data_IF_117770692537
#
_entry.id   IF_117770692537
#
_cell.length_a   1.000
_cell.length_b   1.000
_cell.length_c   1.000
_cell.angle_alpha   90.00
_cell.angle_beta   90.00
_cell.angle_gamma   90.00
#
_symmetry.space_group_name_H-M   'P 1'
#
loop_
_entity.id
_entity.type
_entity.pdbx_description
1 polymer ?
#
# COMPACT_ATOMS: atom_id res chain seq x y z
N UNK A 1 -9.24 21.02 24.23
CA UNK A 1 -9.90 20.73 23.09
C UNK A 1 -9.58 19.16 23.19
N UNK A 2 -11.41 18.63 22.82
CA UNK A 2 -11.34 17.33 22.46
C UNK A 2 -10.71 16.45 22.24
N UNK A 3 -10.36 15.20 22.42
CA UNK A 3 -9.72 14.11 21.82
C UNK A 3 -10.60 12.80 21.78
N UNK A 4 -10.81 12.40 20.17
CA UNK A 4 -11.27 11.15 19.49
C UNK A 4 -10.72 9.70 18.98
N UNK A 5 -10.80 9.34 20.27
CA UNK A 5 -10.33 7.51 20.06
C UNK A 5 -11.35 6.86 18.75
N UNK A 6 -10.89 7.04 17.47
CA UNK A 6 -11.69 6.22 16.40
C UNK A 6 -11.67 4.65 16.41
N UNK A 7 -11.10 4.15 16.61
CA UNK A 7 -10.88 2.74 17.25
C UNK A 7 -11.84 2.49 18.61
N UNK A 8 -11.82 3.14 19.27
CA UNK A 8 -13.25 2.80 20.44
C UNK A 8 -14.20 3.43 19.62
N UNK A 9 -14.54 3.85 19.02
CA UNK A 9 -15.76 4.52 18.46
C UNK A 9 -16.43 3.65 17.03
N UNK A 10 -15.08 3.48 16.15
CA UNK A 10 -15.70 2.50 14.93
C UNK A 10 -14.62 1.40 14.59
N UNK A 11 -15.71 0.44 14.08
CA UNK A 11 -15.12 -0.83 13.42
C UNK A 11 -15.73 -1.09 12.29
N UNK A 12 -14.57 -1.38 11.49
CA UNK A 12 -14.53 -1.69 10.08
C UNK A 12 -14.51 -3.08 9.82
N UNK A 13 -15.73 -3.90 9.72
CA UNK A 13 -15.49 -5.37 9.08
C UNK A 13 -15.64 -5.46 7.90
N UNK A 14 -14.80 -6.22 7.64
CA UNK A 14 -14.32 -6.20 5.81
C UNK A 14 -15.19 -7.41 5.17
N UNK A 15 -15.67 -6.67 4.55
CA UNK A 15 -17.02 -7.94 3.74
C UNK A 15 -16.16 -8.94 2.31
N UNK A 16 -16.94 -10.37 2.65
CA UNK A 16 -16.11 -11.57 2.54
C UNK A 16 -16.66 -11.23 0.09
N UNK A 17 -17.47 -10.34 -0.15
CA UNK A 17 -17.55 -10.07 -1.64
C UNK A 17 -16.41 -9.04 -2.26
N UNK A 18 -15.42 -9.24 -2.08
CA UNK A 18 -14.30 -8.44 -2.95
C UNK A 18 -13.99 -8.58 -3.98
N UNK A 19 -14.42 -8.03 -5.01
CA UNK A 19 -13.48 -7.62 -6.08
C UNK A 19 -12.23 -7.29 -5.66
N UNK A 20 -11.10 -7.97 -5.68
CA UNK A 20 -9.71 -7.85 -4.97
C UNK A 20 -8.95 -7.10 -5.21
N UNK A 21 -8.99 -6.65 -6.85
CA UNK A 21 -7.93 -5.48 -7.64
C UNK A 21 -9.07 -4.50 -7.90
N UNK A 22 -10.04 -4.54 -7.69
CA UNK A 22 -10.78 -3.35 -7.87
C UNK A 22 -11.23 -2.10 -6.22
N UNK A 23 -11.64 -2.67 -5.33
CA UNK A 23 -12.12 -2.28 -4.46
C UNK A 23 -12.31 -3.00 -3.03
N UNK A 24 -12.01 -2.74 -1.80
CA UNK A 24 -12.64 -3.12 -0.20
C UNK A 24 -13.68 -3.13 -0.09
N UNK A 25 -14.60 -4.13 0.53
CA UNK A 25 -16.03 -3.79 0.81
C UNK A 25 -16.17 -3.74 2.40
N UNK A 26 -16.53 -2.74 3.02
CA UNK A 26 -16.32 -2.86 4.69
C UNK A 26 -17.77 -2.62 5.03
N UNK A 27 -18.65 -3.22 5.95
CA UNK A 27 -19.48 -2.89 7.01
C UNK A 27 -18.88 -1.93 8.28
N UNK A 28 -19.17 -0.55 8.44
CA UNK A 28 -19.33 0.14 9.28
C UNK A 28 -20.18 0.18 10.93
N UNK A 29 -19.42 -0.09 11.65
CA UNK A 29 -20.24 0.33 13.06
C UNK A 29 -19.62 1.07 13.79
N UNK A 30 -21.10 1.83 14.37
CA UNK A 30 -20.45 3.28 15.38
C UNK A 30 -21.01 2.88 16.56
N UNK A 31 -20.47 2.45 17.93
CA UNK A 31 -20.28 2.08 19.02
C UNK A 31 -21.30 0.65 18.99
N UNK A 32 -20.99 -0.36 18.39
CA UNK A 32 -21.70 -1.93 17.88
C UNK A 32 -23.08 -1.19 16.99
N UNK A 33 -23.30 0.00 16.81
CA UNK A 33 -24.99 -0.35 15.76
C UNK A 33 -23.84 -0.05 14.50
N UNK A 34 -24.61 -0.73 13.85
CA UNK A 34 -24.95 -0.13 12.03
C UNK A 34 -25.18 0.91 11.65
N UNK A 35 -23.71 1.61 11.01
CA UNK A 35 -23.43 3.28 10.76
C UNK A 35 -23.45 3.17 9.09
N UNK A 36 -22.82 2.32 8.65
CA UNK A 36 -22.75 2.26 7.14
C UNK A 36 -22.38 1.25 6.75
N UNK A 37 -23.46 0.29 5.54
CA UNK A 37 -23.43 -0.91 5.25
C UNK A 37 -23.04 -0.99 3.92
N UNK A 38 -22.05 -1.68 3.07
CA UNK A 38 -21.11 -2.28 2.31
C UNK A 38 -20.57 -1.00 1.60
N UNK A 39 -19.94 -0.27 2.23
CA UNK A 39 -18.82 0.79 1.62
C UNK A 39 -17.14 0.34 0.74
N UNK A 40 -18.20 0.61 -0.26
CA UNK A 40 -16.65 0.37 -1.23
C UNK A 40 -15.22 1.25 -1.16
N UNK A 41 -14.23 0.54 -1.27
CA UNK A 41 -12.99 1.81 -0.87
C UNK A 41 -11.95 1.09 -1.64
N UNK A 42 -11.39 2.01 -2.56
CA UNK A 42 -10.88 1.08 -4.34
C UNK A 42 -9.53 1.34 -3.34
N UNK A 43 -8.55 1.59 -1.91
CA UNK A 43 -7.28 1.64 -1.66
C UNK A 43 -7.16 -0.25 -0.87
N UNK A 44 -6.29 -0.67 -1.74
CA UNK A 44 -6.55 -2.00 -1.08
C UNK A 44 -5.63 -2.49 -0.46
N UNK A 45 -4.44 -1.80 0.07
CA UNK A 45 -3.50 -2.28 1.54
C UNK A 45 -4.35 -2.36 2.54
N UNK A 46 -3.93 -4.03 3.13
CA UNK A 46 -4.99 -4.03 4.45
C UNK A 46 -5.17 -3.34 5.55
N UNK A 47 -3.63 -2.65 5.63
CA UNK A 47 -3.62 -1.23 6.48
C UNK A 47 -4.73 0.34 6.60
N UNK A 48 -4.87 0.21 5.24
CA UNK A 48 -6.12 1.10 4.94
C UNK A 48 -7.80 1.10 5.74
N UNK A 49 -7.92 -0.36 6.60
CA UNK A 49 -8.70 -0.40 7.36
C UNK A 49 -8.22 0.38 8.71
N UNK A 50 -7.52 0.18 9.13
CA UNK A 50 -6.87 1.63 10.28
C UNK A 50 -7.37 2.92 10.13
N UNK A 51 -6.56 3.48 8.78
CA UNK A 51 -7.35 4.56 8.37
C UNK A 51 -8.43 5.22 8.14
N UNK A 52 -9.04 4.25 8.01
CA UNK A 52 -11.11 4.04 7.38
C UNK A 52 -11.48 4.59 9.07
N UNK A 53 -11.22 3.68 9.86
CA UNK A 53 -11.82 4.48 11.06
C UNK A 53 -11.33 5.74 11.62
N UNK A 54 -10.40 6.10 11.56
CA UNK A 54 -9.99 7.61 11.60
C UNK A 54 -10.53 8.50 10.31
N UNK A 55 -10.76 8.13 9.02
CA UNK A 55 -11.67 8.97 7.88
C UNK A 55 -12.74 9.02 8.86
N UNK A 56 -13.68 8.07 8.91
CA UNK A 56 -15.10 7.96 8.99
C UNK A 56 -15.03 8.99 10.66
N UNK A 57 -14.40 8.40 11.67
CA UNK A 57 -14.40 9.47 12.93
C UNK A 57 -14.31 10.59 12.46
N UNK A 58 -13.47 11.32 11.81
CA UNK A 58 -13.67 12.66 11.01
C UNK A 58 -14.73 13.24 10.92
N UNK A 59 -15.33 12.33 9.83
CA UNK A 59 -16.40 12.60 8.59
C UNK A 59 -17.74 12.89 9.71
N UNK A 60 -17.85 11.72 10.66
CA UNK A 60 -18.50 11.82 11.95
C UNK A 60 -18.86 13.33 12.69
N UNK A 61 -17.81 13.71 12.71
CA UNK A 61 -17.53 15.00 13.64
C UNK A 61 -18.09 16.22 12.86
N UNK A 62 -17.83 16.30 11.35
CA UNK A 62 -17.96 17.22 9.96
C UNK A 62 -19.41 17.42 9.92
N UNK A 63 -19.65 16.57 10.06
CA UNK A 63 -21.66 16.28 10.25
C UNK A 63 -22.34 17.08 10.96
N UNK A 64 -21.76 17.64 12.54
CA UNK A 64 -22.05 18.59 13.10
C UNK A 64 -22.14 20.19 12.33
N UNK A 65 -21.23 20.43 11.19
CA UNK A 65 -21.05 21.64 10.34
C UNK A 65 -21.80 21.25 9.09
N UNK A 66 -21.66 20.49 8.47
CA UNK A 66 -21.41 20.56 7.55
C UNK A 66 -23.06 18.84 6.95
N UNK A 67 -23.78 19.32 6.10
CA UNK A 67 -25.21 18.62 5.58
C UNK A 67 -24.67 17.30 4.83
N UNK A 68 -23.50 16.35 5.35
CA UNK A 68 -23.04 15.19 5.07
C UNK A 68 -23.83 14.08 5.23
N UNK A 69 -24.02 13.41 4.45
CA UNK A 69 -25.20 12.06 4.09
C UNK A 69 -24.52 10.70 3.68
N UNK A 70 -25.15 9.75 4.14
CA UNK A 70 -24.28 8.51 3.93
C UNK A 70 -24.19 8.11 2.30
N UNK A 71 -24.76 9.14 1.50
CA UNK A 71 -24.21 8.62 -0.15
C UNK A 71 -23.45 10.10 -0.31
N UNK A 72 -22.95 10.91 0.09
CA UNK A 72 -21.96 11.23 -0.03
C UNK A 72 -20.36 10.96 0.60
N UNK A 73 -20.78 10.18 2.06
CA UNK A 73 -19.59 9.10 2.52
C UNK A 73 -19.15 7.84 1.67
N UNK A 74 -20.16 7.61 0.81
CA UNK A 74 -19.82 6.54 -0.22
C UNK A 74 -19.34 6.47 -1.23
N UNK A 75 -20.21 7.90 -2.12
CA UNK A 75 -19.27 8.53 -3.58
C UNK A 75 -17.97 8.68 -2.98
N UNK A 76 -17.68 9.72 -2.14
CA UNK A 76 -16.68 10.61 -2.11
C UNK A 76 -15.53 9.23 -1.61
N UNK A 77 -15.68 8.63 -0.60
CA UNK A 77 -15.02 7.14 -0.49
C UNK A 77 -14.53 6.64 -1.69
N UNK A 78 -15.94 6.38 -2.78
CA UNK A 78 -15.13 5.10 -3.24
C UNK A 78 -14.47 6.17 -4.86
N UNK A 79 -14.87 7.25 -4.92
CA UNK A 79 -14.07 8.17 -6.11
C UNK A 79 -12.48 9.03 -4.94
N UNK A 80 -12.27 8.48 -4.29
CA UNK A 80 -11.26 8.75 -3.66
C UNK A 80 -9.80 9.30 -4.38
N UNK A 81 -9.30 8.22 -5.42
CA UNK A 81 -8.62 8.29 -6.32
C UNK A 81 -8.89 9.10 -7.39
N UNK A 82 -9.75 8.60 -7.71
CA UNK A 82 -10.16 9.66 -8.77
C UNK A 82 -10.46 11.57 -8.15
N UNK A 83 -10.89 11.44 -7.14
CA UNK A 83 -10.85 13.41 -6.76
C UNK A 83 -9.20 13.87 -6.28
N UNK A 84 -8.53 12.81 -5.84
CA UNK A 84 -7.18 12.94 -4.87
C UNK A 84 -6.28 12.96 -5.71
N UNK A 85 -6.15 12.26 -6.97
CA UNK A 85 -5.19 11.71 -7.17
C UNK A 85 -3.79 11.05 -6.78
N UNK A 86 -5.15 10.50 -5.36
CA UNK A 86 -3.88 9.95 -4.29
C UNK A 86 -3.42 8.43 -4.98
N UNK A 87 -2.00 8.19 -4.93
CA UNK A 87 -1.20 7.18 -6.10
C UNK A 87 -0.42 5.91 -4.83
N UNK A 88 0.04 5.13 -5.26
CA UNK A 88 1.00 4.22 -4.17
C UNK A 88 0.51 4.18 -3.18
N UNK A 89 -0.62 3.15 -3.00
CA UNK A 89 -1.35 2.99 -1.57
C UNK A 89 -1.85 1.55 -2.01
N UNK A 90 -0.66 0.40 -1.82
CA UNK A 90 -1.43 -0.79 -2.89
C UNK A 90 -1.78 -0.86 -4.38
N UNK A 91 -1.23 0.30 -5.11
CA UNK A 91 -2.09 0.17 -6.07
C UNK A 91 -1.95 -0.63 -7.45
N UNK A 92 -2.95 -1.23 -7.63
CA UNK A 92 -2.70 -2.36 -9.21
C UNK A 92 -2.33 -1.31 -10.47
N UNK A 93 -1.52 -1.83 -11.01
CA UNK A 93 -0.57 -0.81 -11.67
C UNK A 93 -1.14 -1.83 -13.20
N UNK A 94 -0.94 -2.90 -13.70
CA UNK A 94 -1.24 -4.02 -14.00
C UNK A 94 -1.90 -5.30 -13.36
N UNK A 95 -2.08 -5.91 -14.31
CA UNK A 95 -3.16 -7.60 -13.96
C UNK A 95 -2.74 -8.33 -14.29
N UNK A 96 -1.80 -8.41 -15.31
CA UNK A 96 -1.10 -9.67 -15.88
C UNK A 96 0.43 -9.08 -16.64
N UNK A 97 1.61 -9.45 -16.18
CA UNK A 97 1.42 -9.53 -14.63
C UNK A 97 0.99 -8.89 -13.75
N UNK A 98 0.75 -9.14 -12.38
CA UNK A 98 0.06 -8.83 -11.60
C UNK A 98 1.05 -7.97 -10.79
N UNK A 99 0.94 -6.31 -11.44
CA UNK A 99 2.01 -5.15 -11.02
C UNK A 99 1.41 -4.15 -9.89
N UNK A 100 2.16 -4.25 -8.62
CA UNK A 100 2.02 -3.61 -7.47
C UNK A 100 2.34 -2.28 -7.30
N UNK A 101 1.95 -1.05 -6.83
CA UNK A 101 2.60 -0.16 -6.71
C UNK A 101 2.38 0.25 -5.34
N UNK A 102 3.38 0.52 -3.81
CA UNK A 102 3.33 1.03 -2.68
C UNK A 102 4.50 2.11 -2.17
N UNK A 103 4.00 3.14 -1.27
CA UNK A 103 4.65 3.97 -1.00
C UNK A 103 5.47 4.05 0.26
N UNK A 104 5.33 2.75 0.63
CA UNK A 104 5.62 2.12 2.25
C UNK A 104 7.28 2.58 2.34
N UNK A 105 7.54 3.12 3.05
CA UNK A 105 8.96 3.75 3.81
C UNK A 105 9.55 3.46 4.70
N UNK A 106 8.92 3.08 5.70
CA UNK A 106 9.11 2.82 7.52
C UNK A 106 8.72 0.80 8.13
N UNK A 107 9.83 0.90 8.96
CA UNK A 107 9.65 -0.61 9.22
C UNK A 107 7.82 -1.36 9.60
N UNK A 108 7.26 -0.33 10.00
CA UNK A 108 5.64 -1.05 9.69
C UNK A 108 4.85 -0.79 9.21
N UNK A 109 4.97 0.04 8.12
CA UNK A 109 4.62 0.29 6.46
C UNK A 109 5.25 -1.15 5.30
N UNK A 110 6.79 -1.28 5.67
CA UNK A 110 7.15 -2.76 5.08
C UNK A 110 6.64 -3.59 5.40
N UNK A 111 6.24 -4.00 6.71
CA UNK A 111 6.07 -4.81 7.63
C UNK A 111 4.39 -5.53 7.11
N UNK A 112 3.47 -4.04 7.04
CA UNK A 112 2.26 -4.69 6.14
C UNK A 112 2.18 -4.97 5.11
N UNK A 113 2.98 -4.43 3.86
CA UNK A 113 3.14 -4.85 2.59
C UNK A 113 3.70 -6.24 2.37
N UNK A 114 4.42 -6.14 3.28
CA UNK A 114 5.25 -7.74 3.38
C UNK A 114 4.49 -9.00 3.42
N UNK A 115 3.50 -8.70 4.79
CA UNK A 115 2.50 -9.20 5.53
C UNK A 115 1.52 -9.68 4.31
N UNK A 116 0.66 -8.57 3.11
CA UNK A 116 -0.04 -8.48 2.29
C UNK A 116 0.69 -9.68 1.40
N UNK A 117 1.78 -9.13 0.79
CA UNK A 117 2.04 -9.98 -0.60
C UNK A 117 2.26 -11.28 -0.40
N UNK A 118 2.58 -11.93 0.96
CA UNK A 118 2.25 -13.11 1.80
C UNK A 118 1.24 -13.92 1.42
N UNK A 119 -0.09 -12.81 1.16
CA UNK A 119 -1.15 -13.95 1.07
C UNK A 119 -1.40 -14.01 -0.60
N UNK A 120 -0.91 -13.53 -1.71
CA UNK A 120 -0.69 -13.36 -3.10
C UNK A 120 -0.42 -14.76 -3.45
N UNK A 121 -0.81 -15.46 -4.19
CA UNK A 121 -0.17 -16.19 -4.69
C UNK A 121 0.45 -16.02 -6.08
N UNK A 122 2.00 -16.18 -6.62
CA UNK A 122 2.63 -15.83 -7.26
C UNK A 122 3.87 -16.97 -7.31
N UNK A 123 4.28 -16.99 -8.91
CA UNK A 123 5.55 -17.86 -8.72
C UNK A 123 6.73 -17.26 -8.26
N UNK A 124 7.40 -16.08 -9.10
CA UNK A 124 8.67 -15.53 -8.29
C UNK A 124 7.90 -14.19 -8.18
N UNK A 125 8.35 -13.55 -7.33
CA UNK A 125 8.38 -11.63 -7.00
C UNK A 125 9.49 -10.86 -7.22
N UNK A 126 8.65 -10.43 -8.18
CA UNK A 126 10.08 -9.22 -8.44
C UNK A 126 10.16 -7.87 -8.12
N UNK A 127 11.06 -7.60 -7.10
CA UNK A 127 10.87 -6.53 -6.47
C UNK A 127 11.54 -5.18 -6.75
N UNK A 128 11.25 -4.28 -7.24
CA UNK A 128 11.77 -2.65 -7.64
C UNK A 128 11.74 -1.93 -6.69
N UNK A 129 12.88 -1.77 -6.09
CA UNK A 129 13.67 -1.44 -4.38
C UNK A 129 13.76 0.04 -4.89
N UNK A 130 13.44 0.92 -4.56
CA UNK A 130 13.93 2.18 -3.90
C UNK A 130 14.04 2.25 -2.72
N UNK A 131 15.00 3.15 -2.15
CA UNK A 131 14.76 3.62 -0.74
C UNK A 131 15.05 5.07 -0.59
N UNK A 132 15.00 6.15 0.49
CA UNK A 132 14.83 7.23 0.58
C UNK A 132 16.50 7.20 1.54
N UNK A 133 17.14 8.19 1.82
CA UNK A 133 18.42 8.40 3.08
C UNK A 133 17.91 8.76 4.26
N UNK A 134 17.10 7.59 4.63
CA UNK A 134 16.75 7.23 6.45
C UNK A 134 17.36 6.82 7.26
N UNK A 135 16.34 6.82 8.34
CA UNK A 135 17.40 6.22 9.81
C UNK A 135 17.29 4.58 9.39
N UNK A 136 16.52 4.15 9.12
CA UNK A 136 16.37 2.48 10.11
C UNK A 136 15.94 1.71 8.10
N UNK A 137 17.17 2.11 7.40
CA UNK A 137 17.32 1.35 6.23
C UNK A 137 17.99 -0.34 6.39
N UNK A 138 18.34 -0.84 7.21
CA UNK A 138 18.88 -2.08 7.73
C UNK A 138 17.99 -2.60 8.10
N UNK A 139 17.41 -2.54 9.12
CA UNK A 139 15.90 -2.78 9.62
C UNK A 139 14.77 -3.43 8.12
N UNK A 140 14.51 -1.89 7.63
CA UNK A 140 13.52 -2.44 6.41
C UNK A 140 14.07 -3.34 5.66
N UNK A 141 15.28 -3.81 5.36
CA UNK A 141 16.13 -4.35 4.39
C UNK A 141 16.14 -6.10 4.78
N UNK A 142 15.97 -6.02 6.46
CA UNK A 142 16.26 -7.48 7.11
C UNK A 142 14.66 -8.18 7.03
N UNK A 143 13.11 -6.90 6.81
CA UNK A 143 12.18 -7.50 6.65
C UNK A 143 12.30 -8.05 5.07
N UNK A 144 12.72 -7.92 4.41
CA UNK A 144 12.68 -8.37 3.16
C UNK A 144 12.49 -9.72 2.60
N UNK A 145 11.90 -10.14 1.26
CA UNK A 145 11.75 -11.86 1.20
C UNK A 145 13.15 -12.00 0.45
N UNK A 146 13.85 -12.95 0.92
CA UNK A 146 15.38 -13.54 0.28
C UNK A 146 15.05 -14.16 -0.71
N UNK A 147 14.16 -14.70 -0.81
CA UNK A 147 13.59 -15.51 -2.31
C UNK A 147 13.16 -14.67 -3.73
N UNK A 148 13.06 -13.20 -3.12
CA UNK A 148 12.69 -12.48 -4.31
C UNK A 148 13.90 -11.94 -5.34
N UNK A 149 13.09 -11.73 -6.78
CA UNK A 149 15.07 -10.97 -7.89
C UNK A 149 14.35 -9.83 -6.91
N UNK A 150 15.63 -8.79 -6.88
CA UNK A 150 15.64 -7.48 -6.73
C UNK A 150 16.05 -6.83 -7.81
N UNK A 151 15.49 -5.46 -8.04
CA UNK A 151 15.76 -4.72 -9.20
C UNK A 151 15.56 -3.16 -8.45
N UNK A 152 17.35 -3.08 -7.94
CA UNK A 152 17.99 -1.85 -7.34
C UNK A 152 17.58 -0.56 -7.89
N UNK A 153 17.63 0.35 -7.33
CA UNK A 153 17.29 1.88 -8.77
C UNK A 153 17.67 3.00 -7.17
N UNK A 154 17.78 4.03 -7.38
CA UNK A 154 17.61 5.19 -6.82
C UNK A 154 16.13 6.01 -7.26
N UNK A 155 15.35 6.17 -6.34
CA UNK A 155 14.32 7.34 -6.94
C UNK A 155 14.97 8.64 -6.99
N UNK A 156 14.18 9.37 -7.90
CA UNK A 156 14.69 10.94 -8.32
C UNK A 156 14.01 11.63 -8.27
N UNK A 157 14.52 11.81 -6.46
CA UNK A 157 13.94 12.80 -5.35
C UNK A 157 15.47 13.37 -4.53
N UNK A 158 15.68 14.66 -4.28
CA UNK A 158 16.61 14.80 -3.78
C UNK A 158 17.17 13.97 -2.37
N UNK A 159 16.66 12.77 -1.41
CA UNK A 159 16.84 12.05 -0.77
C UNK A 159 16.98 10.64 -1.11
N UNK A 160 16.81 10.46 -2.33
CA UNK A 160 16.75 9.19 -2.75
C UNK A 160 18.52 8.21 -2.52
N UNK A 161 18.75 7.02 -1.89
CA UNK A 161 19.60 6.50 -1.41
C UNK A 161 20.60 6.23 -3.20
N UNK A 162 21.88 6.43 -2.82
CA UNK A 162 22.53 5.95 -4.07
C UNK A 162 22.99 4.62 -4.27
N UNK A 163 22.46 4.14 -5.73
CA UNK A 163 21.91 2.49 -5.95
C UNK A 163 22.75 1.52 -5.26
N UNK A 164 24.09 2.05 -5.58
CA UNK A 164 25.25 0.95 -4.86
C UNK A 164 25.26 1.16 -3.47
N UNK A 165 25.30 2.14 -2.78
CA UNK A 165 25.17 2.17 -1.82
C UNK A 165 23.78 1.22 -1.12
N UNK A 166 22.53 1.15 -1.68
CA UNK A 166 21.40 0.36 -1.60
C UNK A 166 21.57 -1.13 -1.52
N UNK A 167 22.54 -1.27 -2.87
CA UNK A 167 22.74 -2.97 -3.82
C UNK A 167 24.15 -3.36 -2.52
N UNK A 168 24.82 -2.46 -1.92
CA UNK A 168 25.80 -3.05 -0.91
C UNK A 168 25.09 -3.45 0.52
N UNK A 169 24.64 -3.04 0.81
CA UNK A 169 23.34 -2.76 2.21
C UNK A 169 22.31 -4.00 2.13
N UNK A 170 21.99 -4.59 1.02
CA UNK A 170 20.97 -5.51 0.54
C UNK A 170 21.72 -6.79 0.46
N UNK A 171 22.63 -6.71 -0.63
CA UNK A 171 23.70 -7.66 -0.05
C UNK A 171 24.09 -8.39 1.35
N UNK A 172 24.60 -7.17 1.77
CA UNK A 172 24.31 -7.77 3.19
C UNK A 172 23.77 -8.16 4.24
N UNK A 173 22.56 -7.98 3.58
CA UNK A 173 21.22 -8.50 4.07
C UNK A 173 20.71 -9.68 3.49
N UNK A 174 21.48 -9.96 2.34
CA UNK A 174 21.09 -11.77 1.67
C UNK A 174 20.00 -11.13 1.06
N UNK A 175 19.43 -9.90 0.58
CA UNK A 175 19.22 -9.66 -0.87
C UNK A 175 19.93 -10.09 -2.41
N UNK A 176 19.22 -10.53 -3.33
CA UNK A 176 20.07 -10.84 -4.72
C UNK A 176 19.36 -10.07 -5.64
N UNK A 177 20.12 -8.70 -6.13
CA UNK A 177 19.43 -8.20 -7.52
C UNK A 177 20.24 -7.48 -7.88
N UNK A 178 20.13 -6.46 -9.01
CA UNK A 178 20.91 -6.16 -9.95
C UNK A 178 20.68 -4.45 -9.87
N UNK A 179 21.44 -3.47 -10.31
CA UNK A 179 21.51 -2.10 -10.16
C UNK A 179 20.78 -1.56 -11.40
N UNK A 180 19.91 -0.61 -11.11
CA UNK A 180 19.53 0.01 -12.61
C UNK A 180 19.84 1.85 -12.20
N UNK A 181 19.92 2.20 -13.16
CA UNK A 181 19.89 3.86 -13.12
C UNK A 181 18.83 4.70 -13.71
N UNK A 182 17.43 4.21 -13.42
CA UNK A 182 16.28 4.72 -12.97
C UNK A 182 15.17 3.90 -12.76
N UNK A 183 14.64 4.36 -11.91
CA UNK A 183 13.29 3.30 -11.25
C UNK A 183 12.24 2.98 -12.49
N UNK A 184 12.10 3.87 -13.60
CA UNK A 184 11.46 3.36 -14.67
C UNK A 184 12.76 2.38 -15.59
N UNK A 185 13.38 2.15 -15.33
CA UNK A 185 14.53 0.67 -16.14
C UNK A 185 14.41 -0.21 -15.54
N UNK A 186 14.47 -0.22 -13.98
CA UNK A 186 14.13 -0.86 -12.91
C UNK A 186 12.97 -1.75 -13.28
N UNK A 187 12.08 -0.71 -12.85
CA UNK A 187 10.17 -1.58 -13.35
C UNK A 187 10.49 -2.19 -14.91
N UNK A 188 10.64 -1.21 -16.13
CA UNK A 188 10.57 -2.14 -17.33
C UNK A 188 10.77 -3.36 -17.15
N UNK A 189 12.52 -3.63 -16.48
CA UNK A 189 13.00 -4.61 -17.28
C UNK A 189 12.19 -5.73 -16.04
N UNK A 190 12.13 -5.78 -14.82
CA UNK A 190 11.36 -6.38 -13.88
C UNK A 190 9.84 -6.69 -14.76
N UNK A 191 9.18 -6.02 -15.35
CA UNK A 191 8.42 -6.32 -16.16
C UNK A 191 8.08 -7.38 -17.28
N UNK A 192 9.56 -7.22 -17.67
CA UNK A 192 9.48 -7.64 -19.38
C UNK A 192 10.20 -9.39 -18.84
N UNK A 193 11.10 -9.59 -17.64
CA UNK A 193 11.30 -10.65 -17.36
C UNK A 193 10.09 -11.26 -16.41
N UNK A 194 8.57 -11.19 -15.87
CA UNK A 194 7.88 -11.67 -15.28
C UNK A 194 6.79 -12.21 -16.14
N UNK A 195 6.60 -13.52 -15.81
CA UNK A 195 5.21 -13.76 -16.48
C UNK A 195 4.45 -13.99 -15.62
N UNK A 196 2.89 -14.42 -16.49
CA UNK A 196 1.75 -14.07 -15.69
C UNK A 196 1.66 -14.34 -14.84
N UNK A 197 2.05 -15.57 -14.64
CA UNK A 197 1.46 -16.37 -12.94
C UNK A 197 2.72 -15.45 -11.78
N UNK A 198 3.91 -14.43 -12.52
CA UNK A 198 4.44 -13.95 -11.29
C UNK A 198 3.86 -12.09 -10.84
N UNK A 199 4.40 -11.75 -9.72
CA UNK A 199 4.02 -10.70 -9.22
C UNK A 199 5.36 -9.73 -9.67
N UNK A 200 5.30 -8.75 -9.62
CA UNK A 200 6.29 -7.05 -9.64
C UNK A 200 5.47 -6.24 -8.68
N UNK A 201 6.39 -6.11 -7.77
CA UNK A 201 6.45 -5.02 -6.71
C UNK A 201 7.27 -3.79 -6.82
N UNK A 202 6.56 -2.10 -6.70
CA UNK A 202 7.56 -1.15 -7.11
C UNK A 202 7.05 -0.88 -5.20
N UNK A 203 8.19 -0.55 -5.13
CA UNK A 203 8.46 0.42 -3.51
C UNK A 203 9.78 1.12 -3.71
#
# INVERSE_FOLDING_TARGET
SEIFFADKIFQCEKTTENNILDYQSFNIYKNNREYINELRFPLLGNYQNKNLKTIICAIDILKNTFSINENHIKNGLFNVIKNTSLMGRWQIIQKKPLVIADTGHNVAGITEIINQLSEINYSILHFVLSVVNDKDIDSILQLLPKNAEYYFCKADIPRGLDVNILAEKARSSGLKGVCYNSVNAAYTTACSNAKDEDLVFVG
#
